data_IF_467548381108
#
_entry.id   IF_467548381108
#
_cell.length_a   1.000
_cell.length_b   1.000
_cell.length_c   1.000
_cell.angle_alpha   90.00
_cell.angle_beta   90.00
_cell.angle_gamma   90.00
#
_symmetry.space_group_name_H-M   'P 1'
#
loop_
_entity.id
_entity.type
_entity.pdbx_description
1 polymer ?
#
# COMPACT_ATOMS: atom_id res chain seq x y z
N UNK A 1 -15.92 -3.87 -2.48
CA UNK A 1 -15.89 -2.55 -2.19
C UNK A 1 -16.74 -2.01 -2.64
N UNK A 2 -17.33 -1.79 -4.22
CA UNK A 2 -18.41 -0.87 -4.62
C UNK A 2 -19.76 -1.24 -4.19
N UNK A 3 -20.49 -2.31 -3.78
CA UNK A 3 -21.52 -2.75 -2.91
C UNK A 3 -21.52 -1.55 -1.46
N UNK A 4 -20.24 -1.69 -0.73
CA UNK A 4 -20.32 -1.16 0.34
C UNK A 4 -20.45 0.66 0.11
N UNK A 5 -19.70 1.12 -1.04
CA UNK A 5 -19.66 2.53 -1.74
C UNK A 5 -21.20 3.18 -2.14
N UNK A 6 -21.44 1.95 -2.81
CA UNK A 6 -23.24 2.28 -2.69
C UNK A 6 -23.98 2.31 -2.05
N UNK A 7 -23.86 1.20 -0.72
CA UNK A 7 -24.52 1.73 0.71
C UNK A 7 -24.37 2.70 1.35
N UNK A 8 -23.05 3.70 1.52
CA UNK A 8 -22.97 4.46 2.03
C UNK A 8 -23.79 5.51 1.02
N UNK A 9 -23.89 5.86 0.03
CA UNK A 9 -24.73 6.68 -1.01
C UNK A 9 -25.97 6.60 -1.02
N UNK A 10 -27.05 5.37 -1.17
CA UNK A 10 -28.26 4.76 -0.93
C UNK A 10 -28.63 5.49 0.77
N UNK A 11 -27.82 5.33 1.49
CA UNK A 11 -28.33 6.01 2.81
C UNK A 11 -28.05 6.98 3.39
N UNK A 12 -27.61 7.87 2.28
CA UNK A 12 -26.97 9.59 2.48
C UNK A 12 -26.15 9.07 3.97
N UNK A 13 -25.40 8.21 3.93
CA UNK A 13 -24.37 8.31 5.17
C UNK A 13 -22.90 9.29 4.47
N UNK A 14 -23.23 9.33 3.14
CA UNK A 14 -21.80 10.43 3.34
C UNK A 14 -22.44 12.13 4.04
N UNK A 15 -23.59 12.48 4.03
CA UNK A 15 -24.23 13.61 4.97
C UNK A 15 -23.86 13.98 6.48
N UNK A 16 -23.16 12.17 6.55
CA UNK A 16 -22.76 12.20 8.09
C UNK A 16 -21.61 12.03 8.13
N UNK A 17 -20.49 12.32 7.36
CA UNK A 17 -19.22 12.46 7.24
C UNK A 17 -18.54 10.98 6.96
N UNK A 18 -19.43 9.86 6.81
CA UNK A 18 -19.07 8.47 6.26
C UNK A 18 -18.83 8.43 4.95
N UNK A 19 -17.69 9.20 4.53
CA UNK A 19 -17.10 9.86 3.04
C UNK A 19 -16.46 8.88 2.50
N UNK A 20 -15.43 7.96 3.15
CA UNK A 20 -14.11 7.37 2.64
C UNK A 20 -14.56 6.00 2.41
N UNK A 21 -14.16 4.92 1.69
CA UNK A 21 -14.10 3.69 1.39
C UNK A 21 -12.78 3.32 1.36
N UNK A 22 -12.45 2.07 2.54
CA UNK A 22 -11.08 2.19 2.54
C UNK A 22 -10.68 0.37 2.11
N UNK A 23 -10.15 0.35 1.14
CA UNK A 23 -9.42 -1.14 1.10
C UNK A 23 -8.52 -1.83 1.83
N UNK A 24 -8.82 -2.63 3.00
CA UNK A 24 -7.96 -3.19 4.41
C UNK A 24 -7.35 -4.35 3.78
N UNK A 25 -6.32 -4.91 4.90
CA UNK A 25 -5.10 -5.21 4.71
C UNK A 25 -4.41 -6.12 3.62
N UNK A 26 -3.73 -6.44 3.16
CA UNK A 26 -3.25 -7.46 2.13
C UNK A 26 -4.10 -7.63 0.40
N UNK A 27 -4.32 -6.76 0.47
CA UNK A 27 -5.20 -6.24 -1.20
C UNK A 27 -3.87 -6.48 -2.01
N UNK A 28 -3.09 -6.76 -2.14
CA UNK A 28 -1.58 -7.09 -2.66
C UNK A 28 -1.54 -8.59 -2.92
N UNK A 29 -2.35 -9.02 -2.42
CA UNK A 29 -2.09 -11.11 -2.20
C UNK A 29 -3.27 -11.71 -3.31
N UNK A 30 -3.12 -12.74 -4.14
CA UNK A 30 -3.95 -13.26 -4.90
C UNK A 30 -4.65 -14.58 -3.70
N UNK A 31 -4.53 -15.09 -2.72
CA UNK A 31 -4.88 -15.75 -2.13
C UNK A 31 -5.69 -15.25 -0.75
N UNK A 32 -7.03 -14.63 -0.68
CA UNK A 32 -7.31 -14.11 0.83
C UNK A 32 -7.73 -15.28 1.99
N UNK A 33 -7.79 -16.36 1.28
CA UNK A 33 -8.36 -17.36 2.41
C UNK A 33 -7.51 -17.80 3.43
N UNK A 34 -6.30 -17.43 3.67
CA UNK A 34 -5.29 -17.09 4.75
C UNK A 34 -5.70 -16.31 5.72
N UNK A 35 -6.66 -15.38 5.83
CA UNK A 35 -7.69 -14.52 6.48
C UNK A 35 -7.96 -15.25 8.43
N UNK A 36 -7.81 -16.57 8.52
CA UNK A 36 -8.24 -17.10 9.88
C UNK A 36 -7.39 -17.11 10.63
N UNK A 37 -6.18 -16.03 11.22
CA UNK A 37 -5.54 -16.08 12.22
C UNK A 37 -4.30 -16.48 12.10
N UNK A 38 -3.95 -16.63 10.67
CA UNK A 38 -2.74 -17.92 9.92
C UNK A 38 -2.31 -16.66 9.38
N UNK A 39 -1.99 -15.09 9.69
CA UNK A 39 -1.44 -14.52 8.52
C UNK A 39 0.11 -14.82 8.19
N UNK A 40 0.68 -15.65 8.77
CA UNK A 40 1.99 -16.01 8.59
C UNK A 40 2.22 -17.77 8.00
N UNK A 41 1.09 -17.93 7.43
CA UNK A 41 1.45 -19.17 6.62
C UNK A 41 1.44 -19.17 5.29
N UNK A 42 2.07 -19.48 4.21
CA UNK A 42 2.58 -19.54 3.00
C UNK A 42 2.30 -18.32 1.65
N UNK A 43 1.89 -17.30 2.80
CA UNK A 43 1.48 -16.30 1.94
C UNK A 43 2.44 -14.82 1.11
N UNK A 44 3.89 -15.43 1.54
CA UNK A 44 5.15 -14.31 0.99
C UNK A 44 5.15 -14.56 -0.50
N UNK A 45 4.79 -15.75 -1.31
CA UNK A 45 5.16 -16.27 -1.97
C UNK A 45 4.15 -15.52 -3.52
N UNK A 46 2.87 -15.29 -3.05
CA UNK A 46 1.35 -15.05 -3.97
C UNK A 46 1.57 -13.72 -4.23
N UNK A 47 2.52 -12.41 -3.62
CA UNK A 47 1.38 -11.10 -3.63
C UNK A 47 2.49 -10.79 -5.09
N UNK A 48 1.60 -9.36 -5.23
CA UNK A 48 1.58 -8.99 -6.67
C UNK A 48 2.67 -7.94 -6.52
N UNK A 49 3.84 -7.27 -6.74
CA UNK A 49 4.31 -7.25 -6.77
C UNK A 49 4.82 -6.03 -8.25
N UNK A 50 5.37 -4.44 -8.76
CA UNK A 50 5.95 -4.50 -9.45
C UNK A 50 7.61 -4.51 -9.55
N UNK A 51 8.33 -4.02 -10.64
CA UNK A 51 9.76 -3.85 -11.30
C UNK A 51 10.55 -3.16 -10.12
N UNK A 52 9.97 -2.21 -9.44
CA UNK A 52 10.09 -1.29 -8.07
C UNK A 52 9.98 -1.78 -6.65
N UNK A 53 9.74 -3.42 -6.44
CA UNK A 53 9.78 -4.00 -5.54
C UNK A 53 7.72 -3.50 -4.50
N UNK A 54 7.42 -2.53 -5.03
CA UNK A 54 6.07 -1.83 -4.82
C UNK A 54 4.60 -2.81 -4.88
N UNK A 55 4.06 -2.74 -3.93
CA UNK A 55 3.02 -3.47 -3.80
C UNK A 55 1.84 -3.09 -5.12
N UNK A 56 1.16 -4.26 -5.62
CA UNK A 56 -0.20 -3.72 -6.62
C UNK A 56 -1.05 -4.89 -6.12
N UNK A 57 -2.61 -3.86 -6.53
CA UNK A 57 -3.84 -4.70 -5.94
C UNK A 57 -3.53 -6.11 -6.87
N UNK A 58 -3.95 -7.44 -6.08
CA UNK A 58 -4.23 -8.57 -7.21
C UNK A 58 -5.55 -8.47 -7.74
N UNK A 59 -5.15 -9.08 -9.29
CA UNK A 59 -5.74 -8.72 -10.24
C UNK A 59 -7.21 -10.34 -9.94
N UNK A 60 -7.12 -10.72 -9.32
CA UNK A 60 -7.86 -12.03 -9.20
C UNK A 60 -9.02 -11.27 -8.06
N UNK A 61 -8.52 -10.53 -7.39
CA UNK A 61 -9.14 -10.01 -5.86
C UNK A 61 -10.00 -8.47 -6.81
N UNK A 62 -9.11 -7.65 -7.32
CA UNK A 62 -9.73 -6.47 -7.91
C UNK A 62 -9.29 -6.07 -9.15
N UNK A 63 -10.00 -7.24 -10.28
CA UNK A 63 -9.75 -7.33 -11.94
C UNK A 63 -9.59 -5.53 -12.35
N UNK A 64 -10.53 -5.08 -11.69
CA UNK A 64 -10.52 -3.62 -12.68
C UNK A 64 -9.26 -2.89 -12.48
N UNK A 65 -8.24 -3.82 -11.35
CA UNK A 65 -6.35 -2.92 -11.71
C UNK A 65 -6.01 -3.33 -13.68
N UNK A 66 -6.53 -4.27 -13.65
CA UNK A 66 -6.00 -4.82 -15.42
C UNK A 66 -6.73 -3.93 -16.19
N UNK A 67 -5.64 -3.19 -17.07
CA UNK A 67 -5.89 -2.39 -18.31
C UNK A 67 -4.76 -2.78 -19.38
N UNK A 68 -5.42 -3.33 -20.45
CA UNK A 68 -4.79 -4.02 -21.94
C UNK A 68 -3.25 -4.86 -21.34
N UNK A 69 -3.90 -5.81 -20.13
CA UNK A 69 -3.12 -6.28 -19.79
C UNK A 69 -1.90 -5.82 -18.86
N UNK A 70 -2.18 -4.59 -18.55
CA UNK A 70 -0.78 -4.13 -17.26
C UNK A 70 -1.82 -3.72 -16.38
N UNK A 71 -1.21 -4.13 -15.31
CA UNK A 71 -1.62 -3.89 -13.69
C UNK A 71 -1.35 -2.28 -13.33
N UNK A 72 -2.54 -1.49 -13.62
CA UNK A 72 -2.98 -0.31 -13.73
C UNK A 72 -2.81 0.96 -11.94
N UNK A 73 -2.88 -0.43 -10.96
CA UNK A 73 -3.17 -0.27 -9.41
C UNK A 73 -4.97 0.17 -9.47
N UNK A 74 -5.15 0.84 -8.52
CA UNK A 74 -6.67 1.25 -7.91
C UNK A 74 -7.33 2.63 -8.96
N UNK A 75 -6.50 2.85 -10.06
CA UNK A 75 -6.67 4.05 -10.27
C UNK A 75 -8.60 3.99 -11.04
N UNK A 76 -8.77 2.52 -11.47
CA UNK A 76 -9.88 2.67 -12.33
C UNK A 76 -11.18 2.47 -10.88
N UNK A 77 -10.56 1.72 -9.66
CA UNK A 77 -11.92 1.46 -8.55
C UNK A 77 -11.43 3.13 -7.73
N UNK A 78 -10.60 3.75 -7.69
CA UNK A 78 -10.69 4.84 -6.96
C UNK A 78 -11.52 6.11 -8.32
N UNK A 79 -11.20 6.14 -9.17
CA UNK A 79 -12.75 7.19 -10.15
C UNK A 79 -13.78 6.33 -9.97
N UNK A 80 -13.93 5.54 -9.83
CA UNK A 80 -15.54 5.64 -9.91
C UNK A 80 -16.24 5.57 -8.63
N UNK A 81 -15.49 4.90 -7.43
CA UNK A 81 -15.18 6.07 -6.41
C UNK A 81 -15.97 7.40 -6.01
N UNK A 82 -15.07 7.88 -6.62
CA UNK A 82 -15.10 9.90 -7.28
C UNK A 82 -16.06 9.61 -7.74
N UNK A 83 -16.53 9.38 -8.12
CA UNK A 83 -17.69 9.26 -9.23
C UNK A 83 -19.17 9.97 -8.76
N UNK A 84 -18.45 8.78 -7.60
CA UNK A 84 -19.89 8.80 -6.19
C UNK A 84 -19.91 9.70 -5.27
N UNK A 85 -18.93 10.20 -5.74
CA UNK A 85 -19.11 11.86 -4.60
C UNK A 85 -17.78 11.05 -3.14
N UNK A 86 -17.31 10.24 -3.01
CA UNK A 86 -16.40 9.18 -1.90
C UNK A 86 -15.72 9.28 -2.23
N UNK A 87 -14.81 9.60 -1.20
CA UNK A 87 -12.46 9.49 -0.78
C UNK A 87 -12.53 7.68 -1.11
N UNK A 88 -11.86 7.63 -1.62
CA UNK A 88 -10.65 5.90 -1.58
C UNK A 88 -9.40 6.11 -0.87
N UNK A 89 -9.49 4.95 0.47
CA UNK A 89 -8.26 5.18 0.75
C UNK A 89 -8.10 3.53 0.85
N UNK A 90 -7.07 3.37 1.10
CA UNK A 90 -6.00 2.02 1.12
C UNK A 90 -5.21 1.41 2.48
N UNK A 91 -5.27 0.35 3.19
CA UNK A 91 -4.28 -0.17 4.09
C UNK A 91 -2.54 0.11 3.43
N UNK A 92 -1.42 0.61 4.31
CA UNK A 92 -0.82 0.64 3.77
C UNK A 92 0.13 -0.40 5.60
N UNK A 93 0.99 -1.63 5.25
CA UNK A 93 1.91 -1.86 6.01
C UNK A 93 3.09 -1.21 6.09
N UNK A 94 3.22 -0.60 7.46
CA UNK A 94 5.07 -0.35 7.61
C UNK A 94 6.11 -1.03 7.38
N UNK A 95 6.99 -0.48 6.55
CA UNK A 95 8.52 -1.91 6.30
C UNK A 95 8.38 -1.79 4.24
N UNK A 96 9.41 -2.81 3.94
CA UNK A 96 9.13 -2.92 2.59
C UNK A 96 8.63 -4.39 2.12
N UNK A 97 8.06 -4.64 0.99
CA UNK A 97 8.23 -6.15 1.31
C UNK A 97 9.44 -6.65 1.43
N UNK A 98 9.08 -8.13 2.10
CA UNK A 98 10.37 -9.16 2.60
C UNK A 98 10.75 -9.84 1.38
N UNK A 99 9.81 -9.71 0.07
CA UNK A 99 10.62 -10.50 -1.54
C UNK A 99 11.45 -9.62 -2.13
N UNK A 100 11.92 -8.42 -1.38
CA UNK A 100 12.88 -7.27 -2.03
C UNK A 100 14.08 -8.08 -1.95
N UNK A 101 14.24 -8.77 -0.77
CA UNK A 101 15.60 -9.57 -0.05
C UNK A 101 16.04 -10.23 -1.46
N UNK A 102 17.11 -10.01 -1.95
CA UNK A 102 17.72 -11.13 -3.25
C UNK A 102 16.95 -11.30 -4.10
N UNK A 103 16.48 -10.37 -4.69
CA UNK A 103 15.80 -9.95 -6.06
C UNK A 103 16.22 -9.04 -6.83
N UNK A 104 16.07 -8.98 -7.82
CA UNK A 104 16.10 -8.20 -8.90
C UNK A 104 15.89 -6.70 -9.03
N UNK A 105 14.41 -6.34 -8.36
CA UNK A 105 13.68 -5.00 -8.01
C UNK A 105 15.03 -4.05 -8.06
N UNK A 106 14.53 -2.49 -9.16
CA UNK A 106 15.05 -1.69 -8.64
C UNK A 106 14.37 -0.50 -7.72
N UNK A 107 15.17 0.47 -7.25
CA UNK A 107 14.77 1.22 -6.24
C UNK A 107 14.53 2.45 -7.26
N UNK A 108 13.13 2.75 -7.44
CA UNK A 108 12.98 3.67 -8.62
C UNK A 108 13.64 5.18 -7.71
N UNK A 109 13.98 5.54 -8.91
CA UNK A 109 14.40 7.31 -8.39
C UNK A 109 16.60 6.96 -8.50
N UNK A 110 16.41 5.20 -8.09
CA UNK A 110 18.17 5.27 -8.06
C UNK A 110 18.20 3.64 -8.19
N UNK A 111 18.18 3.25 -9.63
CA UNK A 111 18.17 2.17 -9.94
C UNK A 111 19.60 1.36 -9.58
N UNK A 112 20.82 2.22 -9.35
CA UNK A 112 21.86 1.72 -8.86
C UNK A 112 21.85 1.36 -7.44
N UNK A 113 21.08 2.34 -6.45
CA UNK A 113 21.46 1.99 -5.16
C UNK A 113 20.58 0.10 -4.56
N UNK A 114 21.48 -0.53 -4.30
CA UNK A 114 21.45 -2.12 -3.40
C UNK A 114 20.03 -1.91 -2.74
N UNK A 115 18.84 -2.98 -2.62
CA UNK A 115 17.73 -2.84 -1.42
C UNK A 115 18.53 -3.27 -0.33
N UNK A 116 19.56 -3.85 -0.21
CA UNK A 116 20.42 -3.87 1.41
C UNK A 116 20.02 -2.35 1.56
N UNK A 117 20.20 -1.57 1.38
CA UNK A 117 20.33 -0.19 1.88
C UNK A 117 19.38 0.87 2.15
N UNK A 118 17.74 0.03 1.53
CA UNK A 118 16.84 0.13 2.02
C UNK A 118 16.03 -0.32 3.23
N UNK A 119 16.41 -1.59 3.67
CA UNK A 119 16.01 -2.09 4.61
C UNK A 119 16.98 -2.45 5.81
N UNK A 120 16.73 -2.97 7.33
CA UNK A 120 17.50 -2.62 8.13
C UNK A 120 18.02 -4.26 8.68
N UNK A 121 17.54 -5.03 8.71
CA UNK A 121 17.56 -6.05 8.79
C UNK A 121 16.32 -7.45 7.84
N UNK A 122 16.76 -8.41 8.11
CA UNK A 122 15.47 -9.71 7.19
C UNK A 122 14.72 -10.10 8.59
N UNK A 123 14.91 -9.71 9.93
CA UNK A 123 13.77 -9.74 10.75
C UNK A 123 12.24 -9.19 10.12
N UNK A 124 11.19 -9.79 9.98
CA UNK A 124 9.99 -9.04 9.84
C UNK A 124 9.73 -7.90 10.88
N UNK A 125 9.29 -6.53 10.29
CA UNK A 125 9.25 -5.22 10.33
C UNK A 125 7.98 -5.67 11.46
N UNK A 126 7.27 -6.78 11.60
CA UNK A 126 5.67 -6.77 12.81
C UNK A 126 5.47 -8.12 13.04
N UNK A 127 5.62 -8.20 14.23
CA UNK A 127 5.29 -9.66 14.94
C UNK A 127 4.16 -10.69 14.46
N UNK A 128 2.94 -9.99 13.97
CA UNK A 128 1.54 -10.76 14.11
C UNK A 128 1.85 -11.45 12.10
N UNK A 129 2.05 -9.74 11.08
CA UNK A 129 2.28 -10.26 10.02
C UNK A 129 3.78 -9.70 9.40
N UNK A 130 4.21 -10.88 8.93
CA UNK A 130 5.27 -11.42 8.50
C UNK A 130 5.98 -11.09 6.76
N UNK A 131 5.14 -9.98 6.44
CA UNK A 131 4.59 -9.58 5.17
C UNK A 131 6.34 -8.55 4.76
N UNK A 132 6.41 -7.38 5.65
CA UNK A 132 7.40 -6.69 5.36
C UNK A 132 8.59 -6.71 6.43
N UNK A 133 9.50 -6.04 6.38
CA UNK A 133 10.93 -5.43 6.92
C UNK A 133 11.14 -3.98 7.06
N UNK A 134 11.76 -3.65 8.43
CA UNK A 134 11.81 -2.59 8.67
C UNK A 134 12.65 -1.34 7.45
N UNK A 135 12.28 -0.42 7.33
CA UNK A 135 12.73 0.34 6.69
C UNK A 135 13.86 1.62 7.11
N UNK A 136 15.08 1.22 6.60
CA UNK A 136 16.43 2.22 7.09
C UNK A 136 15.99 4.15 7.39
N UNK A 137 15.95 4.50 8.23
CA UNK A 137 16.33 5.89 7.93
C UNK A 137 17.20 6.61 7.71
N UNK A 138 17.32 6.27 6.02
CA UNK A 138 18.49 7.02 4.91
C UNK A 138 17.99 7.64 4.13
N UNK A 139 18.24 7.81 3.03
CA UNK A 139 18.09 8.68 1.68
C UNK A 139 17.59 7.32 1.11
N UNK A 140 18.10 6.50 0.95
CA UNK A 140 17.47 4.93 0.29
C UNK A 140 16.17 4.63 0.78
N UNK A 141 15.81 4.34 1.90
CA UNK A 141 14.77 4.68 2.86
C UNK A 141 13.33 5.55 2.60
N UNK A 142 14.18 6.84 2.52
CA UNK A 142 12.88 7.81 1.96
C UNK A 142 12.49 7.62 0.45
N UNK A 143 13.68 7.75 -0.42
CA UNK A 143 13.15 6.86 -1.65
C UNK A 143 11.94 6.06 -2.03
N UNK A 144 12.63 5.46 -1.24
CA UNK A 144 11.25 4.42 -1.25
C UNK A 144 9.78 4.66 -0.42
N UNK A 145 10.34 5.53 -0.02
CA UNK A 145 8.65 5.80 0.03
C UNK A 145 8.32 6.80 -0.49
N UNK A 146 8.81 7.93 -0.93
CA UNK A 146 8.89 8.63 -2.16
C UNK A 146 7.94 7.88 -3.08
N UNK A 147 8.88 7.04 -3.62
CA UNK A 147 7.90 5.92 -4.92
C UNK A 147 6.74 5.12 -5.00
N UNK A 148 6.49 4.64 -3.42
CA UNK A 148 5.04 4.19 -3.33
C UNK A 148 4.18 5.47 -2.57
N UNK A 149 4.64 6.85 -2.53
CA UNK A 149 3.62 7.62 -1.89
C UNK A 149 2.88 8.61 -3.59
N UNK A 150 3.81 8.69 -4.52
CA UNK A 150 3.69 8.85 -5.99
C UNK A 150 2.17 7.77 -6.43
N UNK A 151 3.25 6.86 -6.22
CA UNK A 151 1.93 5.86 -6.55
C UNK A 151 0.77 5.95 -6.30
N UNK A 152 0.49 5.73 -5.69
CA UNK A 152 -0.52 6.22 -4.40
C UNK A 152 -1.44 7.63 -5.01
N UNK A 153 -0.63 8.27 -5.25
CA UNK A 153 -1.16 9.39 -5.56
C UNK A 153 -1.79 9.46 -6.73
N UNK A 154 -0.78 8.71 -8.04
CA UNK A 154 -1.42 8.48 -9.44
C UNK A 154 -2.52 7.83 -9.58
N UNK A 155 -2.70 6.76 -8.44
CA UNK A 155 -4.24 6.24 -8.07
C UNK A 155 -5.15 6.71 -7.64
N UNK A 156 -5.20 7.94 -7.52
CA UNK A 156 -5.86 8.51 -6.46
C UNK A 156 -6.24 7.93 -5.17
N UNK A 157 -5.60 7.96 -4.37
CA UNK A 157 -5.55 7.70 -3.08
C UNK A 157 -5.58 8.93 -2.34
N UNK A 158 -6.94 8.72 -1.23
CA UNK A 158 -7.30 10.37 -0.38
C UNK A 158 -6.94 9.85 1.16
N UNK A 159 -6.98 8.62 1.68
CA UNK A 159 -6.96 8.09 2.52
C UNK A 159 -6.11 6.82 2.94
N UNK A 160 -5.08 6.59 3.59
CA UNK A 160 -4.03 5.78 3.74
C UNK A 160 -4.37 5.35 5.39
N UNK A 161 -4.44 4.11 5.89
CA UNK A 161 -4.33 3.35 7.10
C UNK A 161 -2.95 2.89 7.42
N UNK A 162 -2.27 3.08 8.06
CA UNK A 162 -1.05 3.18 8.00
C UNK A 162 -0.99 2.23 9.42
N UNK A 163 -0.52 0.66 9.09
CA UNK A 163 -0.56 -0.13 10.63
C UNK A 163 0.76 -0.51 11.01
N UNK A 164 1.01 -0.73 12.29
CA UNK A 164 1.95 -1.15 13.27
C UNK A 164 3.15 0.10 13.54
N UNK A 165 2.44 1.54 13.81
CA UNK A 165 3.42 3.11 13.70
C UNK A 165 3.52 3.18 15.28
N UNK A 166 2.46 2.23 16.10
CA UNK A 166 2.39 2.60 17.34
C UNK A 166 3.07 2.33 18.40
N UNK A 167 3.56 0.84 18.15
CA UNK A 167 3.96 -0.08 19.33
C UNK A 167 5.44 -0.51 18.98
N UNK A 168 6.44 -0.24 19.34
CA UNK A 168 7.20 0.96 19.79
C UNK A 168 6.20 2.02 18.71
N UNK A 169 6.64 3.48 19.14
CA UNK A 169 6.22 4.27 18.57
C UNK A 169 6.99 4.79 17.20
N UNK A 170 7.00 4.45 15.64
CA UNK A 170 7.85 4.52 14.89
C UNK A 170 8.15 5.85 14.13
N UNK A 171 8.87 6.89 15.06
CA UNK A 171 8.97 8.79 14.50
C UNK A 171 9.52 8.56 13.45
N UNK A 172 10.94 8.02 13.15
CA UNK A 172 11.70 8.01 11.66
C UNK A 172 10.71 7.26 10.36
N UNK A 173 9.95 6.53 10.56
CA UNK A 173 9.07 5.92 9.58
C UNK A 173 7.88 6.91 9.53
N UNK A 174 7.51 7.21 10.28
CA UNK A 174 6.52 8.14 10.41
C UNK A 174 6.42 9.59 9.41
N UNK A 175 7.85 9.69 10.25
CA UNK A 175 8.24 11.43 9.41
C UNK A 175 8.84 10.68 7.93
N UNK A 176 9.69 10.11 7.55
CA UNK A 176 9.45 9.44 5.70
C UNK A 176 8.64 9.38 5.43
N UNK A 177 7.13 9.10 5.88
CA UNK A 177 5.91 8.37 5.09
C UNK A 177 5.34 9.85 4.77
N UNK A 178 5.26 10.61 6.06
CA UNK A 178 4.67 12.29 5.93
C UNK A 178 5.18 13.14 4.54
N UNK A 179 6.68 13.05 5.03
CA UNK A 179 7.20 14.18 3.81
C UNK A 179 7.25 13.28 2.73
N UNK A 180 7.23 11.79 2.43
CA UNK A 180 6.99 11.52 0.99
C UNK A 180 5.42 11.42 0.14
N UNK A 181 4.70 11.88 1.34
CA UNK A 181 2.91 12.53 1.05
C UNK A 181 3.07 13.78 0.69
N UNK A 182 3.86 14.69 1.45
CA UNK A 182 3.86 15.87 1.13
C UNK A 182 4.38 16.33 -0.60
N UNK A 183 5.33 15.62 -0.88
CA UNK A 183 6.02 15.71 -2.00
C UNK A 183 4.72 15.55 -2.91
N UNK A 184 4.16 14.37 -3.20
CA UNK A 184 3.65 14.15 -3.87
C UNK A 184 2.10 15.59 -4.65
N UNK A 185 2.43 16.36 -3.39
CA UNK A 185 0.91 17.65 -4.20
C UNK A 185 -0.08 17.22 -3.65
N UNK A 186 -0.45 15.70 -3.53
CA UNK A 186 -1.89 15.56 -3.54
C UNK A 186 -1.99 15.41 -1.80
N UNK A 187 -3.18 16.05 -1.72
CA UNK A 187 -3.83 15.78 -0.35
C UNK A 187 -4.19 14.57 -0.01
N UNK A 188 -3.83 13.84 0.97
CA UNK A 188 -3.84 12.56 1.33
C UNK A 188 -3.99 12.78 3.13
N UNK A 189 -4.60 11.92 3.00
CA UNK A 189 -5.40 11.89 4.96
C UNK A 189 -4.44 10.41 5.71
#
# INVERSE_FOLDING_TARGET
VMQNAQYLVDNDLVKHGWEYVVVDIRWYCNHPSLGGGNYNQKGSQDYVIDEYGRYLPSPSRFPSCMVDGKNIGFKALADKIHSMGLKFGIHLMRGVPKSVVNSKYKLKGSEATPWNQVYTNTTPACTWLKDNLTVKNNEAGQLYYNSIMDLYAEWGVDFLKIDDLSRPFYTDEIHMIRKAIDQTGRPMV
#
